data_IF_583034613949
#
_entry.id   IF_583034613949
#
_cell.length_a   1.000
_cell.length_b   1.000
_cell.length_c   1.000
_cell.angle_alpha   90.00
_cell.angle_beta   90.00
_cell.angle_gamma   90.00
#
_symmetry.space_group_name_H-M   'P 1'
#
loop_
_entity.id
_entity.type
_entity.pdbx_description
1 polymer ?
#
# COMPACT_ATOMS: atom_id res chain seq x y z
N UNK A 1 -29.23 73.05 -79.80
CA UNK A 1 -30.72 73.33 -79.79
C UNK A 1 -31.08 73.65 -78.67
N UNK A 2 -31.57 74.45 -77.71
CA UNK A 2 -32.67 74.50 -77.31
C UNK A 2 -32.52 74.35 -75.70
N UNK A 3 -32.38 74.87 -74.33
CA UNK A 3 -32.56 76.13 -73.83
C UNK A 3 -31.67 75.73 -72.52
N UNK A 4 -31.34 76.96 -71.87
CA UNK A 4 -31.75 78.44 -71.21
C UNK A 4 -32.30 77.93 -69.84
N UNK A 5 -31.82 78.13 -69.00
CA UNK A 5 -31.02 79.76 -68.23
C UNK A 5 -30.66 79.53 -66.84
N UNK A 6 -29.94 80.14 -66.32
CA UNK A 6 -30.34 81.01 -65.07
C UNK A 6 -30.73 80.72 -63.76
N UNK A 7 -30.65 80.93 -62.52
CA UNK A 7 -29.65 82.05 -61.65
C UNK A 7 -29.15 82.13 -60.57
N UNK A 8 -28.06 82.59 -60.52
CA UNK A 8 -27.00 82.55 -59.03
C UNK A 8 -28.25 82.86 -57.96
N UNK A 9 -27.78 82.01 -56.64
CA UNK A 9 -26.99 83.33 -55.46
C UNK A 9 -26.39 82.44 -54.13
N UNK A 10 -25.48 82.98 -54.03
CA UNK A 10 -24.50 82.21 -52.74
C UNK A 10 -24.95 82.72 -51.80
N UNK A 11 -25.22 81.95 -50.48
CA UNK A 11 -24.77 82.23 -49.26
C UNK A 11 -24.00 80.92 -48.37
N UNK A 12 -22.77 81.03 -47.67
CA UNK A 12 -21.83 80.09 -47.15
C UNK A 12 -22.68 79.45 -45.61
N UNK A 13 -22.66 78.31 -45.26
CA UNK A 13 -22.77 77.98 -43.56
C UNK A 13 -22.82 76.76 -44.06
N UNK A 14 -21.75 76.55 -43.26
CA UNK A 14 -20.53 75.43 -42.83
C UNK A 14 -21.17 74.70 -41.08
N UNK A 15 -21.80 73.03 -41.20
CA UNK A 15 -22.21 72.54 -40.07
C UNK A 15 -21.77 71.54 -40.20
N UNK A 16 -20.43 70.93 -39.82
CA UNK A 16 -20.25 69.89 -39.00
C UNK A 16 -20.54 69.20 -37.78
N UNK A 17 -21.47 68.37 -37.68
CA UNK A 17 -22.12 67.85 -36.82
C UNK A 17 -21.28 66.36 -36.12
N UNK A 18 -19.92 67.35 -35.31
CA UNK A 18 -19.82 66.24 -34.01
C UNK A 18 -20.39 66.12 -33.16
N UNK A 19 -21.12 65.02 -32.38
CA UNK A 19 -21.30 64.62 -31.54
C UNK A 19 -20.38 64.56 -30.47
N UNK A 20 -20.37 65.89 -29.85
CA UNK A 20 -19.74 65.62 -28.72
C UNK A 20 -20.12 65.47 -27.23
N UNK A 21 -19.46 64.20 -26.72
CA UNK A 21 -20.22 63.47 -25.33
C UNK A 21 -19.42 64.74 -24.28
N UNK A 22 -20.41 65.54 -23.54
CA UNK A 22 -19.92 66.40 -22.58
C UNK A 22 -18.75 65.85 -21.58
N UNK A 23 -17.65 66.04 -21.92
CA UNK A 23 -16.22 66.30 -20.71
C UNK A 23 -16.94 66.86 -19.53
N UNK A 24 -17.51 66.23 -18.21
CA UNK A 24 -17.27 66.66 -16.93
C UNK A 24 -16.08 67.48 -16.46
N UNK A 25 -15.96 68.57 -16.75
CA UNK A 25 -14.89 69.08 -15.91
C UNK A 25 -15.19 69.85 -14.40
N UNK A 26 -14.16 69.38 -13.30
CA UNK A 26 -13.91 69.79 -12.09
C UNK A 26 -14.54 71.37 -11.84
N UNK A 27 -15.32 71.94 -10.71
CA UNK A 27 -15.02 73.58 -10.57
C UNK A 27 -14.02 74.14 -10.56
N UNK A 28 -12.74 73.66 -11.01
CA UNK A 28 -11.31 74.05 -10.93
C UNK A 28 -10.70 73.93 -12.22
N UNK A 29 -11.36 73.53 -13.43
CA UNK A 29 -10.61 73.67 -15.06
C UNK A 29 -10.05 72.57 -15.09
N UNK A 30 -9.78 71.74 -14.50
CA UNK A 30 -9.19 70.42 -14.50
C UNK A 30 -10.09 69.40 -15.17
N UNK A 31 -9.61 68.67 -16.45
CA UNK A 31 -10.38 67.40 -16.97
C UNK A 31 -10.26 66.62 -16.07
N UNK A 32 -11.55 65.58 -15.73
CA UNK A 32 -11.52 64.57 -14.35
C UNK A 32 -11.06 63.32 -16.00
N UNK A 33 -9.75 62.99 -15.57
CA UNK A 33 -9.47 61.91 -16.24
C UNK A 33 -10.27 60.15 -15.76
N UNK A 34 -10.93 59.86 -16.46
CA UNK A 34 -11.77 58.63 -16.22
C UNK A 34 -10.77 57.72 -15.43
N UNK A 35 -10.68 57.11 -14.75
CA UNK A 35 -9.95 55.92 -14.16
C UNK A 35 -10.35 54.73 -14.30
N UNK A 36 -11.84 54.86 -15.24
CA UNK A 36 -13.05 53.86 -15.17
C UNK A 36 -11.95 52.35 -15.80
N UNK A 37 -11.47 52.39 -16.81
CA UNK A 37 -10.35 51.43 -17.34
C UNK A 37 -10.03 50.51 -16.46
N UNK A 38 -8.92 50.66 -15.68
CA UNK A 38 -8.47 50.13 -14.63
C UNK A 38 -9.73 48.88 -13.95
N UNK A 39 -10.54 49.73 -13.90
CA UNK A 39 -11.83 49.23 -12.88
C UNK A 39 -13.10 48.27 -13.46
N UNK A 40 -13.14 48.45 -14.81
CA UNK A 40 -13.70 47.43 -15.78
C UNK A 40 -12.73 45.72 -15.94
N UNK A 41 -11.41 46.29 -15.75
CA UNK A 41 -10.38 45.02 -16.28
C UNK A 41 -10.09 44.65 -14.47
N UNK A 42 -10.09 44.98 -13.83
CA UNK A 42 -10.00 44.35 -12.10
C UNK A 42 -11.82 43.61 -11.85
N UNK A 43 -12.41 44.42 -12.20
CA UNK A 43 -13.76 43.64 -12.59
C UNK A 43 -14.10 42.75 -12.93
N UNK A 44 -13.82 42.52 -14.19
CA UNK A 44 -13.73 41.15 -15.45
C UNK A 44 -12.48 39.93 -14.61
N UNK A 45 -11.38 40.20 -14.10
CA UNK A 45 -10.36 39.61 -13.16
C UNK A 45 -11.38 38.92 -11.89
N UNK A 46 -11.97 39.82 -11.36
CA UNK A 46 -12.11 39.41 -9.84
C UNK A 46 -13.58 38.94 -9.81
N UNK A 47 -14.71 39.29 -10.71
CA UNK A 47 -15.86 39.24 -10.75
C UNK A 47 -16.59 37.89 -12.15
N UNK A 48 -14.94 37.40 -12.81
CA UNK A 48 -15.15 36.40 -13.74
C UNK A 48 -13.85 35.38 -13.94
N UNK A 49 -13.04 35.38 -14.46
CA UNK A 49 -11.70 35.04 -14.04
C UNK A 49 -11.33 34.67 -13.30
N UNK A 50 -11.05 35.14 -12.22
CA UNK A 50 -10.42 34.74 -10.51
C UNK A 50 -11.65 33.38 -10.15
N UNK A 51 -12.71 33.45 -10.07
CA UNK A 51 -13.82 32.04 -9.67
C UNK A 51 -13.68 31.48 -10.65
N UNK A 52 -13.93 31.80 -11.87
CA UNK A 52 -13.63 30.52 -13.12
C UNK A 52 -11.81 29.67 -12.80
N UNK A 53 -11.15 30.23 -12.58
CA UNK A 53 -10.07 29.78 -12.57
C UNK A 53 -9.97 29.06 -10.98
N UNK A 54 -10.44 29.36 -9.55
CA UNK A 54 -10.60 28.86 -8.47
C UNK A 54 -11.79 27.65 -8.49
N UNK A 55 -12.76 27.54 -9.36
CA UNK A 55 -13.71 26.71 -9.03
C UNK A 55 -12.66 25.64 -10.47
N UNK A 56 -12.70 25.59 -11.44
CA UNK A 56 -12.12 25.08 -12.19
C UNK A 56 -10.59 24.00 -11.50
N UNK A 57 -10.10 25.05 -10.69
CA UNK A 57 -8.63 24.79 -10.19
C UNK A 57 -8.66 23.50 -9.03
N UNK A 58 -10.26 23.73 -8.49
CA UNK A 58 -10.74 22.82 -6.94
C UNK A 58 -10.95 21.78 -8.06
N UNK A 59 -11.75 22.02 -9.04
CA UNK A 59 -12.30 20.87 -9.96
C UNK A 59 -11.35 19.84 -10.13
N UNK A 60 -9.98 19.96 -10.60
CA UNK A 60 -8.81 19.49 -10.94
C UNK A 60 -8.41 19.29 -10.19
N UNK A 61 -8.03 19.77 -9.16
CA UNK A 61 -7.29 19.42 -7.50
C UNK A 61 -7.86 18.20 -7.40
N UNK A 62 -9.05 17.87 -7.22
CA UNK A 62 -10.20 16.69 -6.50
C UNK A 62 -10.12 15.16 -7.56
N UNK A 63 -9.78 16.08 -8.86
CA UNK A 63 -9.87 15.04 -10.11
C UNK A 63 -8.66 14.09 -9.82
N UNK A 64 -7.24 15.28 -9.62
CA UNK A 64 -5.71 14.25 -9.75
C UNK A 64 -5.22 14.21 -7.71
N UNK A 65 -5.94 14.36 -7.39
CA UNK A 65 -5.85 13.44 -6.01
C UNK A 65 -6.25 12.24 -5.98
N UNK A 66 -4.99 11.31 -5.00
CA UNK A 66 -4.41 10.15 -5.23
C UNK A 66 -4.41 9.76 -3.83
N UNK A 67 -4.21 8.65 -3.39
CA UNK A 67 -4.44 7.97 -2.10
C UNK A 67 -2.92 7.86 -2.16
N UNK A 68 -2.47 8.31 -0.66
CA UNK A 68 -1.08 7.46 0.03
C UNK A 68 -1.40 6.33 0.89
N UNK A 69 -0.25 5.67 1.07
CA UNK A 69 -0.33 4.49 1.15
C UNK A 69 1.03 4.08 2.35
N UNK A 70 1.29 3.93 3.77
CA UNK A 70 2.73 4.08 4.12
C UNK A 70 1.76 2.60 4.90
N UNK A 71 3.00 1.52 4.77
CA UNK A 71 3.34 0.54 5.55
C UNK A 71 4.40 0.14 6.56
N UNK A 72 4.11 -0.26 7.30
CA UNK A 72 4.78 -0.66 8.81
C UNK A 72 5.86 -1.69 8.27
N UNK A 73 6.48 -2.11 8.87
CA UNK A 73 7.71 -3.52 8.60
C UNK A 73 6.77 -4.19 9.03
N UNK A 74 6.79 -5.53 8.12
CA UNK A 74 5.92 -6.89 8.53
C UNK A 74 6.55 -7.48 10.02
N UNK A 75 5.75 -8.07 10.78
CA UNK A 75 6.42 -8.51 12.52
C UNK A 75 5.94 -9.90 12.12
N UNK A 76 6.45 -11.19 12.93
CA UNK A 76 5.73 -12.23 13.39
C UNK A 76 6.06 -12.54 14.55
N UNK A 77 5.17 -13.07 15.42
CA UNK A 77 5.38 -13.90 16.77
C UNK A 77 5.81 -15.06 16.99
N UNK A 78 5.33 -16.16 15.83
CA UNK A 78 5.13 -17.20 16.53
C UNK A 78 6.19 -18.11 14.77
N UNK A 79 6.81 -17.41 13.67
CA UNK A 79 6.80 -17.87 12.42
C UNK A 79 6.31 -18.72 11.84
N UNK A 80 4.79 -18.64 11.67
CA UNK A 80 3.74 -19.12 11.21
C UNK A 80 2.86 -18.35 10.43
N UNK A 81 2.77 -17.41 11.40
CA UNK A 81 1.66 -15.86 10.97
C UNK A 81 3.18 -14.32 10.79
N UNK A 82 2.69 -13.53 10.01
CA UNK A 82 3.07 -12.10 9.65
C UNK A 82 1.92 -11.20 9.74
N UNK A 83 2.07 -10.17 10.65
CA UNK A 83 0.99 -9.14 11.27
C UNK A 83 1.71 -8.34 10.02
N UNK A 84 1.08 -7.81 9.14
CA UNK A 84 1.34 -6.84 8.51
C UNK A 84 0.28 -5.18 8.93
N UNK A 85 0.88 -3.68 9.29
CA UNK A 85 -0.04 -2.77 9.25
C UNK A 85 0.03 -2.11 8.40
N UNK A 86 -0.65 -1.25 7.93
CA UNK A 86 -0.43 -0.19 6.53
C UNK A 86 -1.67 0.78 6.74
N UNK A 87 -1.76 1.96 6.81
CA UNK A 87 -2.14 3.29 6.85
C UNK A 87 -2.44 3.32 5.29
N UNK A 88 -3.41 3.82 4.95
CA UNK A 88 -4.46 4.63 3.62
C UNK A 88 -4.86 6.17 3.99
N UNK A 89 -4.19 6.95 4.00
CA UNK A 89 -4.48 8.50 3.49
C UNK A 89 -4.82 8.94 2.33
N UNK A 90 -6.11 9.71 2.67
CA UNK A 90 -6.47 10.21 1.14
C UNK A 90 -7.45 11.92 1.40
N UNK A 91 -7.29 12.58 0.85
CA UNK A 91 -8.25 14.10 1.20
C UNK A 91 -9.45 14.05 0.51
N UNK A 92 -10.27 12.53 -0.21
CA UNK A 92 -11.39 12.19 -0.95
C UNK A 92 -11.17 10.56 -0.57
N UNK A 93 -12.96 10.46 -0.63
CA UNK A 93 -13.33 9.36 0.15
C UNK A 93 -12.96 8.25 -0.91
N UNK A 94 -12.39 7.39 0.27
CA UNK A 94 -11.86 5.65 -1.03
C UNK A 94 -12.71 4.84 -1.48
N UNK A 95 -12.60 4.30 -2.21
CA UNK A 95 -13.59 3.53 -2.90
C UNK A 95 -13.53 1.65 -2.70
N UNK A 96 -12.65 1.87 -2.57
CA UNK A 96 -12.02 0.49 -2.24
C UNK A 96 -10.09 0.02 -1.68
N UNK A 97 -10.39 -0.45 -0.49
CA UNK A 97 -8.40 -0.98 -0.39
C UNK A 97 -8.89 -2.30 -0.61
N UNK A 98 -7.95 -3.22 -1.07
CA UNK A 98 -7.77 -4.77 -1.43
C UNK A 98 -6.31 -4.77 -1.04
N UNK A 99 -5.86 -5.92 -0.60
CA UNK A 99 -4.50 -6.47 -0.24
C UNK A 99 -4.61 -8.25 -1.08
N UNK A 100 -3.53 -8.42 -1.57
CA UNK A 100 -3.72 -9.61 -2.11
C UNK A 100 -1.87 -10.41 -2.25
N UNK A 101 -2.06 -11.37 -1.51
CA UNK A 101 -0.66 -12.23 -1.77
C UNK A 101 -0.56 -13.38 -2.69
N UNK A 102 0.72 -13.43 -3.65
CA UNK A 102 0.80 -13.96 -4.48
C UNK A 102 -0.43 -14.45 -5.51
N UNK A 103 -1.62 -12.69 -5.87
CA UNK A 103 -2.25 -12.76 -6.45
C UNK A 103 -4.33 -13.34 -5.43
N UNK A 104 -3.60 -14.05 -4.24
CA UNK A 104 -4.80 -14.38 -3.92
C UNK A 104 -5.07 -12.96 -2.68
N UNK A 105 -6.46 -12.97 -3.26
CA UNK A 105 -6.79 -12.18 -1.90
C UNK A 105 -7.12 -12.02 -0.07
N UNK A 106 -6.38 -11.08 0.73
CA UNK A 106 -6.07 -11.51 1.74
C UNK A 106 -7.36 -10.47 2.85
N UNK A 107 -7.95 -10.86 3.48
CA UNK A 107 -8.83 -10.42 4.67
C UNK A 107 -8.11 -9.09 5.07
N UNK A 108 -8.93 -7.91 5.27
CA UNK A 108 -8.40 -6.55 5.80
C UNK A 108 -9.29 -6.00 7.04
N UNK A 109 -8.74 -6.20 8.10
CA UNK A 109 -9.15 -5.30 9.11
C UNK A 109 -9.01 -4.15 9.71
N UNK A 110 -9.94 -2.97 9.35
CA UNK A 110 -10.27 -1.57 9.22
C UNK A 110 -10.21 -1.26 10.22
N UNK A 111 -9.36 -0.28 11.27
CA UNK A 111 -9.51 0.23 11.97
C UNK A 111 -9.10 2.06 11.76
N UNK A 112 -10.39 2.67 11.56
CA UNK A 112 -10.00 3.94 10.83
C UNK A 112 -9.59 4.35 9.53
N UNK A 113 -8.30 4.73 9.89
CA UNK A 113 -7.42 4.61 8.27
C UNK A 113 -6.71 3.68 7.80
N UNK A 114 -5.73 2.92 9.15
CA UNK A 114 -5.42 1.51 9.10
C UNK A 114 -5.65 0.60 9.19
N UNK A 115 -5.15 -0.15 8.74
CA UNK A 115 -5.79 -1.59 8.00
C UNK A 115 -4.25 -2.48 8.38
N UNK A 116 -4.84 -3.82 9.03
CA UNK A 116 -4.53 -4.92 9.14
C UNK A 116 -4.62 -5.90 8.54
N UNK A 117 -3.68 -6.59 8.29
CA UNK A 117 -3.91 -8.29 7.97
C UNK A 117 -2.92 -8.91 7.86
N UNK A 118 -3.17 -10.12 8.44
CA UNK A 118 -2.58 -11.72 9.11
C UNK A 118 -2.28 -12.63 7.98
N UNK A 119 -0.69 -12.68 7.27
CA UNK A 119 -0.41 -13.84 6.34
C UNK A 119 0.03 -14.93 7.02
N UNK A 120 -0.60 -16.03 6.25
CA UNK A 120 -0.08 -17.47 6.53
C UNK A 120 1.57 -17.82 5.76
N UNK A 121 1.41 -17.22 5.00
CA UNK A 121 2.63 -17.33 3.71
C UNK A 121 3.61 -16.27 3.39
N UNK A 122 4.86 -16.83 2.81
CA UNK A 122 5.82 -15.52 2.87
C UNK A 122 5.00 -15.12 1.25
N UNK A 123 6.00 -14.25 0.85
CA UNK A 123 5.47 -13.79 -0.53
C UNK A 123 5.53 -11.91 -0.46
N UNK A 124 5.23 -11.04 -1.68
CA UNK A 124 5.13 -10.21 -1.68
C UNK A 124 3.39 -9.69 -1.83
N UNK A 125 3.26 -8.94 -0.66
CA UNK A 125 1.85 -8.46 -0.35
C UNK A 125 1.83 -7.05 -1.21
N UNK A 126 0.80 -7.18 -2.00
CA UNK A 126 0.74 -6.28 -2.72
C UNK A 126 -0.95 -5.16 -2.46
N UNK A 127 -0.76 -4.18 -1.94
CA UNK A 127 -1.74 -3.09 -1.24
C UNK A 127 -1.98 -2.21 -2.30
N UNK A 128 -3.65 -2.03 -2.35
CA UNK A 128 -4.22 -1.62 -3.67
C UNK A 128 -5.16 -0.56 -3.30
N UNK A 129 -5.60 1.02 -3.12
CA UNK A 129 -6.07 2.05 -2.66
C UNK A 129 -6.94 2.19 -4.07
N UNK A 130 -7.98 2.64 -4.19
CA UNK A 130 -8.61 2.95 -5.09
C UNK A 130 -9.55 4.42 -4.59
N UNK A 131 -9.05 5.25 -5.30
CA UNK A 131 -10.49 6.55 -4.49
C UNK A 131 -11.56 6.39 -5.82
N UNK A 132 -12.59 7.63 -5.46
CA UNK A 132 -13.52 7.79 -5.89
C UNK A 132 -13.62 8.82 -7.36
N UNK A 133 -12.62 9.19 -7.17
CA UNK A 133 -11.96 9.82 -8.45
C UNK A 133 -11.39 9.10 -9.58
N UNK A 134 -10.81 7.63 -9.19
CA UNK A 134 -10.66 6.30 -9.80
C UNK A 134 -9.19 6.91 -10.26
N UNK A 135 -8.80 7.95 -8.93
CA UNK A 135 -7.00 7.67 -8.89
C UNK A 135 -6.43 6.74 -7.95
N UNK A 136 -5.73 5.64 -8.23
CA UNK A 136 -5.09 4.54 -7.56
C UNK A 136 -3.88 4.53 -7.52
N UNK A 137 -3.38 3.99 -6.04
CA UNK A 137 -2.38 3.56 -5.17
C UNK A 137 -1.97 2.40 -5.04
N UNK A 138 -0.93 1.64 -5.33
CA UNK A 138 -0.18 0.34 -4.86
C UNK A 138 1.05 0.32 -4.74
N UNK A 139 1.28 -0.13 -3.68
CA UNK A 139 2.55 -0.66 -2.45
C UNK A 139 2.50 -2.09 -2.73
N UNK A 140 4.01 -2.68 -2.44
CA UNK A 140 4.46 -3.65 -2.69
C UNK A 140 5.22 -4.00 -0.97
N UNK A 141 4.76 -4.87 -0.45
CA UNK A 141 5.40 -5.46 0.92
C UNK A 141 5.69 -6.39 0.84
N UNK A 142 7.05 -7.04 0.80
CA UNK A 142 7.71 -8.07 1.13
C UNK A 142 7.98 -8.70 2.33
N UNK A 143 7.20 -9.87 2.48
CA UNK A 143 7.31 -11.23 3.59
C UNK A 143 8.01 -12.17 3.63
N UNK A 144 8.90 -12.21 4.35
CA UNK A 144 10.10 -13.48 4.14
C UNK A 144 10.26 -13.96 5.79
N UNK A 145 9.26 -13.50 6.86
CA UNK A 145 9.70 -14.43 8.36
C UNK A 145 9.48 -15.14 8.60
N UNK A 146 8.42 -16.19 8.09
CA UNK A 146 7.71 -17.04 8.19
C UNK A 146 8.68 -18.06 7.74
N UNK A 147 9.13 -19.29 8.54
CA UNK A 147 9.87 -20.71 8.70
C UNK A 147 8.80 -21.82 7.90
N UNK A 148 9.22 -22.16 6.55
CA UNK A 148 8.52 -23.08 5.90
C UNK A 148 9.60 -24.42 5.87
N UNK A 149 10.56 -24.10 6.18
CA UNK A 149 11.53 -25.22 6.20
C UNK A 149 11.42 -26.44 7.07
N UNK A 150 11.85 -27.62 6.75
CA UNK A 150 11.71 -28.70 8.26
C UNK A 150 12.86 -28.69 8.90
N UNK A 151 12.72 -28.73 10.22
CA UNK A 151 14.26 -29.21 10.69
C UNK A 151 14.84 -30.10 10.24
N UNK A 152 16.39 -30.62 10.16
CA UNK A 152 17.15 -31.85 9.85
C UNK A 152 17.27 -32.47 11.02
N UNK A 153 17.39 -33.56 10.64
CA UNK A 153 17.80 -34.84 11.36
C UNK A 153 18.76 -35.60 11.06
N UNK A 154 19.94 -35.14 11.53
CA UNK A 154 21.42 -35.18 10.71
C UNK A 154 22.30 -36.88 11.30
N UNK A 155 22.08 -37.45 9.78
CA UNK A 155 21.84 -38.63 9.58
C UNK A 155 23.68 -39.25 9.73
N UNK A 156 24.69 -38.24 9.73
CA UNK A 156 25.88 -38.81 9.77
C UNK A 156 26.24 -38.94 11.29
N UNK A 157 25.26 -38.06 12.38
CA UNK A 157 25.09 -38.44 13.99
C UNK A 157 24.27 -39.62 14.12
N UNK A 158 23.89 -40.10 13.86
CA UNK A 158 23.20 -41.22 14.19
C UNK A 158 24.04 -42.46 14.96
N UNK A 159 23.87 -42.75 16.29
CA UNK A 159 24.02 -43.64 16.71
C UNK A 159 22.93 -44.98 17.16
N UNK A 160 23.28 -45.68 16.69
CA UNK A 160 22.26 -47.16 17.06
C UNK A 160 22.53 -48.18 17.48
N UNK A 161 22.49 -48.25 19.13
CA UNK A 161 23.34 -48.92 20.26
C UNK A 161 22.20 -50.30 20.51
N UNK A 162 22.58 -50.82 21.59
CA UNK A 162 22.01 -52.34 21.96
C UNK A 162 20.82 -51.51 22.77
N UNK A 163 19.76 -51.41 22.12
CA UNK A 163 18.66 -50.89 22.97
C UNK A 163 18.24 -49.45 23.18
N UNK A 164 18.82 -48.70 22.34
CA UNK A 164 19.20 -47.14 22.44
C UNK A 164 19.17 -46.17 20.91
N UNK A 165 18.95 -45.23 20.66
CA UNK A 165 19.21 -44.56 19.11
C UNK A 165 19.44 -43.00 20.07
N UNK A 166 20.47 -43.13 19.18
CA UNK A 166 20.78 -41.08 19.54
C UNK A 166 21.16 -40.59 18.14
N UNK A 167 20.88 -39.27 18.11
CA UNK A 167 21.14 -38.62 16.44
C UNK A 167 20.70 -37.14 17.35
N UNK A 168 21.54 -36.19 16.36
CA UNK A 168 21.19 -34.47 16.37
C UNK A 168 20.07 -34.10 15.75
N UNK A 169 19.70 -33.16 16.18
CA UNK A 169 18.71 -32.46 14.70
C UNK A 169 18.87 -30.76 15.54
N UNK A 170 18.42 -30.10 13.94
CA UNK A 170 18.77 -28.76 14.12
C UNK A 170 17.75 -28.09 13.34
N UNK A 171 17.95 -26.77 13.57
CA UNK A 171 16.77 -25.80 12.44
C UNK A 171 17.45 -24.37 12.59
N UNK A 172 16.87 -24.27 11.55
CA UNK A 172 17.71 -22.92 10.80
C UNK A 172 17.50 -21.25 11.63
N UNK A 173 15.91 -21.20 11.70
CA UNK A 173 15.00 -20.24 11.52
C UNK A 173 13.97 -20.11 13.07
N UNK A 174 13.45 -20.99 12.87
CA UNK A 174 12.06 -20.99 13.57
C UNK A 174 12.86 -21.67 15.21
N UNK A 175 13.68 -22.69 15.31
CA UNK A 175 14.19 -23.59 16.40
C UNK A 175 13.37 -24.26 16.29
N UNK A 176 13.93 -25.70 17.41
CA UNK A 176 13.25 -27.20 17.27
C UNK A 176 12.13 -26.68 18.81
N UNK A 177 10.80 -27.61 18.48
CA UNK A 177 10.09 -27.55 19.77
C UNK A 177 10.40 -29.20 20.15
N UNK A 178 10.80 -29.56 21.17
CA UNK A 178 11.86 -30.18 21.73
C UNK A 178 10.49 -31.09 23.09
N UNK A 179 9.69 -30.56 23.12
CA UNK A 179 8.28 -31.20 23.96
C UNK A 179 7.76 -31.85 22.84
N UNK A 180 7.59 -31.65 21.43
CA UNK A 180 6.77 -32.02 20.39
C UNK A 180 7.61 -33.36 19.93
N UNK A 181 9.15 -33.66 20.55
CA UNK A 181 9.55 -34.91 19.70
C UNK A 181 8.68 -36.22 20.47
N UNK A 182 8.81 -37.10 19.43
CA UNK A 182 8.27 -38.00 19.74
C UNK A 182 8.78 -39.44 18.54
N UNK A 183 8.54 -40.59 18.89
CA UNK A 183 9.13 -42.10 18.22
C UNK A 183 7.67 -42.65 18.27
N UNK A 184 7.82 -43.60 16.65
CA UNK A 184 6.82 -44.89 17.23
C UNK A 184 7.77 -45.87 16.89
N UNK A 185 7.44 -46.98 17.91
CA UNK A 185 8.13 -48.49 18.28
C UNK A 185 8.01 -49.30 16.75
N UNK A 186 8.61 -50.11 16.27
CA UNK A 186 7.78 -51.20 16.05
C UNK A 186 6.98 -51.82 16.50
N UNK A 187 6.22 -52.33 17.59
CA UNK A 187 5.27 -52.46 17.89
C UNK A 187 3.67 -51.43 17.67
N UNK A 188 4.44 -49.85 17.39
CA UNK A 188 3.57 -48.90 17.22
C UNK A 188 3.09 -47.92 18.62
N UNK A 189 3.91 -48.39 19.31
CA UNK A 189 3.49 -47.48 20.57
C UNK A 189 4.55 -46.24 20.43
N UNK A 190 3.88 -44.64 21.15
CA UNK A 190 4.27 -44.14 20.91
C UNK A 190 5.49 -43.92 22.21
N UNK A 191 6.75 -43.29 21.91
CA UNK A 191 8.16 -43.22 22.78
C UNK A 191 8.25 -41.75 22.85
N UNK A 192 8.20 -41.43 24.28
CA UNK A 192 9.29 -40.33 24.40
C UNK A 192 10.79 -39.78 24.44
N UNK A 193 11.71 -39.19 23.63
CA UNK A 193 13.01 -39.24 24.20
C UNK A 193 13.41 -39.42 25.89
N UNK A 194 14.08 -40.22 26.34
CA UNK A 194 14.78 -40.68 27.75
C UNK A 194 15.83 -39.07 27.57
N UNK A 195 16.59 -38.64 26.85
CA UNK A 195 17.41 -37.41 26.98
C UNK A 195 17.29 -36.49 25.83
N UNK A 196 17.07 -35.06 25.97
CA UNK A 196 17.32 -34.05 25.31
C UNK A 196 18.40 -33.07 25.77
N UNK A 197 19.27 -32.82 25.03
CA UNK A 197 20.37 -32.07 25.01
C UNK A 197 20.08 -30.47 24.42
N UNK A 198 19.54 -30.06 24.91
CA UNK A 198 19.23 -28.71 23.64
C UNK A 198 20.28 -27.63 22.99
N UNK A 199 21.42 -27.90 23.69
CA UNK A 199 22.70 -26.98 23.69
C UNK A 199 23.17 -27.39 22.48
N UNK A 200 23.64 -29.29 22.44
CA UNK A 200 24.04 -29.56 20.96
C UNK A 200 23.12 -30.34 20.07
N UNK A 201 21.85 -29.56 20.35
CA UNK A 201 20.44 -30.65 19.61
C UNK A 201 20.46 -31.95 19.84
N UNK A 202 21.26 -32.88 20.89
CA UNK A 202 20.78 -34.10 20.68
C UNK A 202 20.17 -34.64 21.10
N UNK A 203 19.42 -35.94 20.40
CA UNK A 203 17.65 -36.61 21.15
C UNK A 203 18.16 -37.95 21.28
N UNK A 204 17.83 -38.51 22.72
CA UNK A 204 18.33 -40.07 22.94
C UNK A 204 16.95 -40.83 22.65
N UNK A 205 16.57 -41.99 22.13
CA UNK A 205 15.75 -42.98 23.24
C UNK A 205 15.94 -44.20 23.30
N UNK A 206 15.45 -44.53 24.09
CA UNK A 206 15.35 -46.24 24.68
C UNK A 206 14.20 -46.59 23.57
N UNK A 207 15.20 -47.51 22.81
CA UNK A 207 14.10 -48.57 22.08
C UNK A 207 14.14 -50.15 22.52
N UNK A 208 12.97 -50.81 22.94
CA UNK A 208 13.07 -51.85 23.23
C UNK A 208 12.68 -52.88 21.97
N UNK A 209 12.71 -52.20 20.69
CA UNK A 209 12.64 -53.49 19.48
C UNK A 209 13.92 -53.06 18.56
N UNK A 210 13.70 -53.71 17.58
CA UNK A 210 14.72 -53.20 16.47
C UNK A 210 14.53 -52.40 15.49
N UNK A 211 13.05 -51.59 15.52
CA UNK A 211 13.18 -49.92 14.44
C UNK A 211 12.04 -49.19 15.46
N UNK A 212 12.73 -48.41 14.84
CA UNK A 212 11.52 -47.01 15.52
C UNK A 212 11.74 -46.17 14.58
N UNK A 213 10.34 -45.28 14.33
CA UNK A 213 10.68 -43.72 13.40
C UNK A 213 10.24 -42.50 14.21
N UNK A 214 11.36 -41.62 14.30
CA UNK A 214 11.24 -40.91 15.03
C UNK A 214 10.05 -39.70 14.32
N UNK A 215 9.89 -38.61 14.91
CA UNK A 215 9.39 -37.62 14.77
C UNK A 215 9.37 -36.04 15.37
N UNK A 216 10.13 -34.99 14.65
CA UNK A 216 11.18 -33.83 15.13
C UNK A 216 9.85 -32.92 14.45
N UNK A 217 9.31 -32.06 15.48
CA UNK A 217 8.70 -30.72 15.03
C UNK A 217 9.73 -28.88 15.25
N UNK A 218 9.70 -27.95 14.19
CA UNK A 218 10.18 -26.77 14.66
C UNK A 218 9.05 -26.15 15.63
N UNK A 219 9.32 -24.82 15.44
CA UNK A 219 8.45 -23.69 16.38
C UNK A 219 7.38 -23.68 15.18
N UNK A 220 7.53 -23.44 14.06
CA UNK A 220 6.87 -22.84 13.33
C UNK A 220 6.04 -24.29 12.17
N UNK A 221 6.22 -25.32 13.12
CA UNK A 221 4.91 -26.59 13.01
C UNK A 221 5.49 -27.30 11.90
N UNK A 222 6.36 -27.10 11.17
CA UNK A 222 7.10 -27.66 10.13
C UNK A 222 7.72 -29.06 10.65
N UNK A 223 7.55 -30.42 10.02
CA UNK A 223 7.70 -31.41 10.69
C UNK A 223 8.58 -32.56 9.71
N UNK A 224 9.82 -32.97 10.74
CA UNK A 224 10.47 -33.96 9.69
C UNK A 224 10.69 -35.47 10.26
N UNK A 225 10.73 -36.34 9.61
CA UNK A 225 10.80 -37.64 10.04
C UNK A 225 12.04 -38.44 9.63
N UNK A 226 12.10 -39.50 10.35
CA UNK A 226 13.08 -40.73 10.20
C UNK A 226 12.74 -42.19 10.90
N UNK A 227 12.98 -43.18 9.81
CA UNK A 227 12.93 -44.25 10.35
C UNK A 227 14.42 -45.06 10.31
N UNK A 228 14.76 -45.83 11.37
CA UNK A 228 15.76 -46.52 12.10
C UNK A 228 15.59 -47.71 11.95
N UNK A 229 16.65 -48.87 11.81
CA UNK A 229 16.66 -50.43 11.99
C UNK A 229 18.13 -50.91 12.33
N UNK A 230 17.65 -51.38 13.46
CA UNK A 230 19.19 -52.68 13.56
C UNK A 230 19.33 -53.31 12.44
N UNK A 231 19.76 -53.87 11.68
CA UNK A 231 20.23 -54.94 10.51
C UNK A 231 21.02 -55.64 11.29
#
# INVERSE_FOLDING_TARGET
MRSDSYYHRKVNMTRANTDRRPSRNSAQGRQIKDDSSKSGILRFFLGFLIPYLVINGLILFFVIQTPTITADEPDTKDYKSADVSFKVSSLIPMKSVTATIEGQEVPLEKNGSTYKCTLTNNGNLTVKAVAINQMTKSTYIQVNLLDEANPVIDEDSIVLGAGYLEFDVSDTQSGINWDSIYGIDNLGNNVKPTDINQTTGRVTFSMAGDAITVYVKDLAGNEAQASFSVN
#
